data_IF_801599762180
#
_entry.id   IF_801599762180
#
_cell.length_a   1.000
_cell.length_b   1.000
_cell.length_c   1.000
_cell.angle_alpha   90.00
_cell.angle_beta   90.00
_cell.angle_gamma   90.00
#
_symmetry.space_group_name_H-M   'P 1'
#
loop_
_entity.id
_entity.type
_entity.pdbx_description
1 polymer ?
#
# COMPACT_ATOMS: atom_id res chain seq x y z
N UNK A 1 -1.23 25.21 -18.34
CA UNK A 1 -1.62 24.26 -18.95
C UNK A 1 -2.58 23.92 -17.97
N UNK A 2 -3.73 23.39 -18.86
CA UNK A 2 -4.86 23.58 -18.14
C UNK A 2 -4.93 21.65 -18.05
N UNK A 3 -5.12 21.56 -16.25
CA UNK A 3 -4.77 20.18 -16.26
C UNK A 3 -6.10 19.33 -16.38
N UNK A 4 -6.38 18.32 -16.86
CA UNK A 4 -7.63 17.65 -17.74
C UNK A 4 -8.00 17.27 -16.29
N UNK A 5 -9.38 17.60 -15.65
CA UNK A 5 -9.44 16.51 -14.19
C UNK A 5 -9.94 15.42 -14.50
N UNK A 6 -9.99 14.85 -14.21
CA UNK A 6 -10.52 12.59 -13.80
C UNK A 6 -12.25 12.88 -13.35
N UNK A 7 -12.47 12.67 -14.33
CA UNK A 7 -14.04 12.58 -14.37
C UNK A 7 -14.12 11.16 -14.15
N UNK A 8 -16.14 10.88 -13.19
CA UNK A 8 -16.61 9.84 -13.49
C UNK A 8 -15.90 9.02 -12.23
N UNK A 9 -15.15 9.23 -11.30
CA UNK A 9 -14.51 9.09 -9.86
C UNK A 9 -15.67 9.51 -8.85
N UNK A 10 -15.91 8.05 -8.03
CA UNK A 10 -16.89 8.15 -7.12
C UNK A 10 -16.30 8.00 -5.65
N UNK A 11 -15.22 6.77 -5.52
CA UNK A 11 -14.09 6.72 -4.63
C UNK A 11 -12.53 6.86 -5.15
N UNK A 12 -11.87 6.85 -4.17
CA UNK A 12 -10.50 7.66 -4.20
C UNK A 12 -9.86 6.07 -3.09
N UNK A 13 -8.99 5.52 -3.42
CA UNK A 13 -8.34 4.60 -2.43
C UNK A 13 -6.82 4.69 -2.41
N UNK A 14 -5.94 4.58 -1.24
CA UNK A 14 -4.64 4.93 -1.43
C UNK A 14 -4.34 3.59 -0.45
N UNK A 15 -2.80 3.51 -0.71
CA UNK A 15 -1.71 2.76 -0.45
C UNK A 15 -1.40 3.33 0.62
N UNK A 16 -0.61 2.96 1.54
CA UNK A 16 -0.12 3.72 2.85
C UNK A 16 1.36 3.93 2.72
N UNK A 17 2.53 3.13 2.20
CA UNK A 17 3.66 2.39 2.45
C UNK A 17 4.30 3.05 1.23
N UNK A 18 4.77 4.17 1.39
CA UNK A 18 5.39 5.44 -0.09
C UNK A 18 4.56 6.04 -0.51
N UNK A 19 3.34 6.09 -0.31
CA UNK A 19 2.43 6.69 -1.13
C UNK A 19 1.79 7.54 0.13
N UNK A 20 1.30 7.73 1.33
CA UNK A 20 0.92 8.58 2.38
C UNK A 20 2.35 9.29 3.11
N UNK A 21 3.14 8.58 2.89
CA UNK A 21 4.72 8.96 3.69
C UNK A 21 5.88 8.41 2.73
N UNK A 22 6.73 9.58 3.18
CA UNK A 22 7.89 8.79 2.15
C UNK A 22 8.83 7.65 2.72
N UNK A 23 8.93 6.45 1.78
CA UNK A 23 9.00 5.11 2.39
C UNK A 23 10.57 5.21 2.72
N UNK A 24 11.72 5.92 2.25
CA UNK A 24 12.81 6.39 3.06
C UNK A 24 13.34 6.58 4.52
N UNK A 25 11.94 7.03 4.86
CA UNK A 25 12.34 7.86 6.67
C UNK A 25 11.19 6.12 6.93
N UNK A 26 10.69 5.14 6.93
CA UNK A 26 10.28 4.07 7.44
C UNK A 26 12.11 3.40 7.42
N UNK A 27 12.77 3.30 6.39
CA UNK A 27 13.56 2.71 6.35
C UNK A 27 15.21 3.02 7.60
N UNK A 28 14.98 4.17 7.35
CA UNK A 28 15.80 4.97 8.99
C UNK A 28 15.43 4.90 9.73
N UNK A 29 14.66 5.06 10.64
CA UNK A 29 13.77 4.37 11.82
C UNK A 29 13.85 2.90 11.77
N UNK A 30 14.29 1.93 10.83
CA UNK A 30 14.64 0.72 11.33
C UNK A 30 15.98 0.57 11.02
N UNK A 31 16.76 1.11 10.53
CA UNK A 31 17.94 0.97 10.26
C UNK A 31 18.93 -0.18 11.48
N UNK A 32 18.72 0.66 13.02
CA UNK A 32 19.07 -0.20 13.75
C UNK A 32 19.02 -1.82 13.82
N UNK A 33 16.89 -2.03 13.94
CA UNK A 33 16.65 -3.01 13.94
C UNK A 33 16.66 -4.28 12.33
N UNK A 34 17.27 -3.58 11.63
CA UNK A 34 17.72 -3.80 10.51
C UNK A 34 19.34 -4.60 10.77
N UNK A 35 20.04 -4.28 11.23
CA UNK A 35 21.16 -4.37 11.46
C UNK A 35 21.41 -5.77 12.49
N UNK A 36 20.38 -5.59 13.37
CA UNK A 36 20.68 -6.33 14.48
C UNK A 36 20.02 -7.77 14.23
N UNK A 37 18.81 -7.86 13.23
CA UNK A 37 18.05 -8.70 12.94
C UNK A 37 18.40 -9.13 11.43
N UNK A 38 19.50 -9.09 11.01
CA UNK A 38 20.10 -9.01 9.39
C UNK A 38 19.66 -10.01 8.88
N UNK A 39 19.69 -11.22 9.14
CA UNK A 39 19.66 -13.07 8.58
C UNK A 39 17.89 -12.88 8.37
N UNK A 40 17.09 -12.65 9.58
CA UNK A 40 15.59 -12.74 9.77
C UNK A 40 15.43 -11.61 8.70
N UNK A 41 15.70 -10.82 8.26
CA UNK A 41 15.54 -9.02 7.51
C UNK A 41 15.39 -9.75 6.07
N UNK A 42 16.42 -10.21 5.82
CA UNK A 42 16.98 -11.08 4.50
C UNK A 42 16.23 -12.43 4.22
N UNK A 43 15.94 -13.01 5.05
CA UNK A 43 14.56 -14.27 4.61
C UNK A 43 13.34 -13.73 4.44
N UNK A 44 12.77 -12.59 5.71
CA UNK A 44 11.73 -12.02 5.63
C UNK A 44 11.60 -11.45 4.09
N UNK A 45 12.40 -10.35 3.76
CA UNK A 45 12.43 -9.77 2.08
C UNK A 45 12.21 -10.73 1.01
N UNK A 46 13.44 -11.65 1.40
CA UNK A 46 13.25 -13.06 0.41
C UNK A 46 11.66 -13.96 0.20
N UNK A 47 11.14 -14.18 1.18
CA UNK A 47 9.77 -14.43 1.49
C UNK A 47 8.48 -13.57 0.85
N UNK A 48 8.58 -12.48 0.99
CA UNK A 48 7.83 -11.21 0.71
C UNK A 48 8.02 -11.12 -1.01
N UNK A 49 9.33 -10.80 -1.41
CA UNK A 49 9.46 -11.24 -3.07
C UNK A 49 8.81 -13.00 -3.36
N UNK A 50 8.79 -13.92 -2.76
CA UNK A 50 8.39 -15.48 -3.70
C UNK A 50 6.51 -15.02 -3.77
N UNK A 51 6.16 -14.15 -2.51
CA UNK A 51 4.28 -14.22 -2.00
C UNK A 51 4.24 -13.43 -3.43
N UNK A 52 4.70 -11.90 -3.49
CA UNK A 52 4.57 -11.16 -4.06
C UNK A 52 4.37 -11.52 -5.66
N UNK A 53 5.36 -12.29 -6.30
CA UNK A 53 5.72 -13.50 -7.51
C UNK A 53 4.84 -14.29 -7.44
N UNK A 54 4.19 -15.02 -6.91
CA UNK A 54 3.15 -15.84 -6.69
C UNK A 54 1.82 -15.06 -7.32
N UNK A 55 1.57 -14.32 -6.66
CA UNK A 55 0.57 -12.87 -6.68
C UNK A 55 0.20 -12.51 -7.99
N UNK A 56 1.50 -12.03 -8.88
CA UNK A 56 2.38 -11.33 -9.68
C UNK A 56 1.79 -12.93 -11.07
N UNK A 57 2.08 -13.91 -11.11
CA UNK A 57 1.71 -15.32 -11.62
C UNK A 57 0.26 -15.86 -11.47
N UNK A 58 0.13 -15.65 -10.26
CA UNK A 58 -1.51 -16.05 -10.32
C UNK A 58 -2.64 -14.99 -9.49
N UNK A 59 -2.65 -14.09 -10.69
CA UNK A 59 -3.69 -12.93 -9.56
C UNK A 59 -4.79 -12.83 -9.15
N UNK A 60 -5.58 -14.21 -9.47
CA UNK A 60 -6.40 -14.93 -9.10
C UNK A 60 -7.17 -15.71 -8.03
N UNK A 61 -5.88 -16.00 -7.36
CA UNK A 61 -6.20 -16.73 -6.75
C UNK A 61 -5.44 -16.65 -5.40
N UNK A 62 -6.02 -16.67 -3.80
CA UNK A 62 -6.04 -16.59 -2.75
C UNK A 62 -5.11 -17.91 -2.24
N UNK A 63 -4.36 -17.31 -1.30
CA UNK A 63 -4.06 -18.46 -0.11
C UNK A 63 -4.87 -18.68 1.21
N UNK A 64 -5.39 -19.81 0.61
CA UNK A 64 -6.43 -20.21 2.34
C UNK A 64 -6.08 -19.64 3.75
N UNK A 65 -4.94 -19.85 3.61
CA UNK A 65 -3.67 -19.45 4.74
C UNK A 65 -2.75 -18.76 4.98
N UNK A 66 -2.58 -17.31 4.22
CA UNK A 66 -1.55 -16.44 4.03
C UNK A 66 -0.47 -16.16 5.34
N UNK A 67 -0.83 -16.45 6.59
CA UNK A 67 0.04 -15.93 7.00
C UNK A 67 0.97 -17.63 7.38
N UNK A 68 0.21 -18.70 7.93
CA UNK A 68 1.05 -19.72 8.19
C UNK A 68 1.99 -20.08 6.82
N UNK A 69 1.18 -20.03 5.40
CA UNK A 69 2.52 -20.01 4.04
C UNK A 69 3.72 -19.17 4.47
N UNK A 70 3.08 -18.29 4.61
CA UNK A 70 4.44 -16.94 5.19
C UNK A 70 5.25 -17.41 6.66
N UNK A 71 5.04 -18.10 7.58
CA UNK A 71 5.42 -18.48 8.20
C UNK A 71 6.46 -20.11 7.89
N UNK A 72 6.01 -20.61 7.39
CA UNK A 72 6.82 -21.76 6.61
C UNK A 72 7.66 -21.38 5.92
N UNK A 73 7.47 -20.68 4.96
CA UNK A 73 8.50 -20.46 3.73
C UNK A 73 9.57 -19.60 4.65
N UNK A 74 9.25 -18.80 5.88
CA UNK A 74 10.20 -17.98 6.41
C UNK A 74 11.08 -19.15 7.03
N UNK A 75 10.60 -19.89 7.97
CA UNK A 75 10.79 -20.95 9.04
C UNK A 75 12.00 -21.62 8.14
N UNK A 76 11.57 -22.13 6.80
CA UNK A 76 12.21 -23.01 6.13
C UNK A 76 13.56 -22.16 5.47
N UNK A 77 13.32 -20.53 5.51
CA UNK A 77 14.65 -19.97 4.99
C UNK A 77 15.75 -19.59 6.28
N UNK A 78 14.92 -19.68 7.51
CA UNK A 78 16.17 -19.34 9.17
C UNK A 78 16.34 -20.97 9.59
N UNK A 79 15.95 -21.85 9.17
CA UNK A 79 16.01 -23.21 9.82
C UNK A 79 15.22 -23.73 10.84
N UNK A 80 14.42 -23.02 11.79
CA UNK A 80 14.12 -22.84 12.56
C UNK A 80 12.13 -23.14 12.65
N UNK A 81 11.55 -23.37 13.52
CA UNK A 81 9.79 -23.87 13.74
C UNK A 81 9.33 -22.83 13.13
N UNK A 82 8.16 -22.99 12.38
CA UNK A 82 6.76 -22.12 11.31
C UNK A 82 6.49 -21.37 12.68
N UNK A 83 6.09 -21.42 13.75
CA UNK A 83 5.53 -21.06 15.37
C UNK A 83 6.83 -19.94 15.46
N UNK A 84 8.08 -20.51 15.37
CA UNK A 84 8.87 -19.43 16.02
C UNK A 84 9.53 -18.40 15.17
N UNK A 85 9.13 -18.49 13.86
CA UNK A 85 8.93 -17.57 12.34
C UNK A 85 7.66 -16.64 12.83
N UNK A 86 6.43 -17.23 13.09
CA UNK A 86 5.67 -16.63 13.21
C UNK A 86 5.59 -15.29 14.59
N UNK A 87 6.09 -16.11 15.39
CA UNK A 87 6.05 -15.49 17.33
C UNK A 87 6.81 -14.24 16.51
N UNK A 88 8.49 -14.24 16.20
CA UNK A 88 9.21 -13.09 15.57
C UNK A 88 8.38 -12.05 14.93
N UNK A 89 7.37 -12.49 14.04
CA UNK A 89 7.14 -11.37 12.82
C UNK A 89 5.92 -10.72 13.80
N UNK A 90 5.23 -11.16 14.28
CA UNK A 90 4.21 -10.90 15.31
C UNK A 90 4.49 -9.84 16.36
N UNK A 91 5.72 -9.93 17.20
CA UNK A 91 5.93 -9.60 17.83
C UNK A 91 7.22 -8.03 17.30
N UNK A 92 7.99 -8.38 16.62
CA UNK A 92 8.69 -7.57 16.31
C UNK A 92 8.21 -6.79 14.62
N UNK A 93 8.09 -7.18 13.89
CA UNK A 93 7.44 -6.52 12.68
C UNK A 93 6.04 -6.14 12.74
N UNK A 94 4.78 -6.95 13.14
CA UNK A 94 3.67 -6.59 13.03
C UNK A 94 2.97 -5.35 14.30
N UNK A 95 3.51 -5.98 15.47
CA UNK A 95 3.28 -5.05 16.93
C UNK A 95 4.60 -3.91 17.23
N UNK A 96 6.10 -4.38 16.71
CA UNK A 96 7.43 -3.78 17.04
C UNK A 96 7.22 -2.91 16.25
N UNK A 97 6.76 -2.69 15.13
CA UNK A 97 6.82 -1.39 14.19
C UNK A 97 5.96 -0.33 14.17
N UNK A 98 5.17 -0.34 15.08
CA UNK A 98 3.60 0.32 15.75
C UNK A 98 4.56 1.83 16.08
N UNK A 99 5.58 1.83 17.27
CA UNK A 99 6.32 2.74 17.87
C UNK A 99 6.70 3.29 16.91
N UNK A 100 7.49 3.26 15.88
CA UNK A 100 8.39 3.48 15.03
C UNK A 100 7.57 4.54 14.00
N UNK A 101 6.38 3.97 13.75
CA UNK A 101 5.66 4.92 12.95
C UNK A 101 5.15 5.76 13.33
N UNK A 102 5.23 6.03 15.12
CA UNK A 102 5.00 7.23 15.45
C UNK A 102 5.60 8.43 15.23
N UNK A 103 6.82 7.94 14.72
CA UNK A 103 8.08 8.92 14.77
C UNK A 103 7.88 9.62 13.23
N UNK A 104 7.06 9.11 12.77
CA UNK A 104 7.03 9.00 10.75
C UNK A 104 6.19 10.12 10.58
N UNK A 105 6.68 11.20 9.88
CA UNK A 105 5.65 12.02 9.59
C UNK A 105 5.44 11.60 8.14
N UNK A 106 3.84 11.75 7.63
CA UNK A 106 3.23 11.65 6.47
C UNK A 106 3.70 12.94 5.41
N UNK A 107 3.44 12.55 3.87
CA UNK A 107 3.64 13.67 3.03
C UNK A 107 3.03 14.26 3.64
N UNK A 108 4.03 16.27 3.43
CA UNK A 108 2.76 17.25 3.56
C UNK A 108 1.23 17.69 2.70
N UNK A 109 0.32 17.91 3.47
CA UNK A 109 -1.02 17.76 2.45
C UNK A 109 -1.48 16.60 2.55
N UNK A 110 -1.03 15.43 2.90
CA UNK A 110 -1.93 14.13 2.45
C UNK A 110 -3.12 13.35 3.16
N UNK A 111 -2.96 14.39 4.44
CA UNK A 111 -4.27 14.55 5.33
C UNK A 111 -5.23 15.71 5.03
N UNK A 112 -4.97 17.02 4.65
CA UNK A 112 -5.84 17.53 4.48
C UNK A 112 -6.43 17.34 3.19
N UNK A 113 -5.43 16.63 2.31
CA UNK A 113 -5.97 16.10 1.01
C UNK A 113 -7.44 15.30 0.87
N UNK A 114 -7.10 14.31 1.97
CA UNK A 114 -7.98 13.50 2.06
C UNK A 114 -9.14 13.97 2.69
N UNK A 115 -9.53 14.86 3.69
CA UNK A 115 -10.24 15.86 4.09
C UNK A 115 -10.95 16.74 3.09
N UNK A 116 -10.53 17.31 2.34
CA UNK A 116 -11.00 17.77 0.97
C UNK A 116 -12.21 16.91 0.25
N UNK A 117 -11.00 15.52 0.13
CA UNK A 117 -11.51 14.64 -0.94
C UNK A 117 -13.00 14.23 -0.62
N UNK A 118 -13.02 13.76 0.74
CA UNK A 118 -14.09 13.21 1.65
C UNK A 118 -15.27 14.53 1.99
N UNK A 119 -14.99 15.71 1.85
CA UNK A 119 -15.86 17.12 1.76
C UNK A 119 -16.44 17.03 0.97
N UNK A 120 -15.28 17.00 -0.59
CA UNK A 120 -16.23 16.89 -1.88
C UNK A 120 -17.17 15.45 -1.92
N UNK A 121 -17.69 14.45 -1.58
CA UNK A 121 -18.37 13.43 -1.48
C UNK A 121 -17.48 12.08 -1.98
N UNK A 122 -16.22 11.98 -1.87
CA UNK A 122 -15.83 11.34 -2.31
C UNK A 122 -15.72 9.80 -1.31
N UNK A 123 -15.70 8.69 -1.55
CA UNK A 123 -15.45 7.34 -0.73
C UNK A 123 -14.26 7.50 -0.67
N UNK A 124 -13.89 7.17 0.60
CA UNK A 124 -11.87 7.37 1.00
C UNK A 124 -11.74 5.44 1.33
N UNK A 125 -11.00 5.11 0.45
CA UNK A 125 -10.30 3.27 0.71
C UNK A 125 -9.02 3.50 1.30
N UNK A 126 -8.65 2.52 1.59
CA UNK A 126 -7.41 2.02 2.14
C UNK A 126 -6.90 1.00 1.75
N UNK A 127 -5.91 0.47 0.92
CA UNK A 127 -5.74 -0.53 0.85
C UNK A 127 -3.86 -1.49 0.56
N UNK A 128 -3.42 -2.06 1.88
CA UNK A 128 -1.74 -1.80 2.02
C UNK A 128 -1.41 -3.35 2.36
N UNK A 129 -0.32 -3.80 1.82
CA UNK A 129 -0.37 -4.59 2.10
C UNK A 129 0.33 -5.37 3.39
N UNK A 130 0.80 -4.74 4.73
CA UNK A 130 0.48 -4.77 5.84
C UNK A 130 -1.00 -4.33 6.45
N UNK A 131 -1.44 -4.73 7.73
CA UNK A 131 -2.79 -3.97 8.68
C UNK A 131 -2.08 -2.61 8.38
N UNK A 132 -3.18 -1.57 8.07
CA UNK A 132 -3.25 -0.27 8.24
C UNK A 132 -3.16 -0.15 10.03
N UNK A 133 -3.60 -0.84 10.73
CA UNK A 133 -3.40 -0.65 12.45
C UNK A 133 -1.87 -0.95 12.80
N UNK A 134 -1.43 -1.51 12.10
CA UNK A 134 0.37 -1.08 12.35
C UNK A 134 0.96 0.11 12.73
N UNK A 135 0.30 0.78 11.65
CA UNK A 135 0.38 2.17 11.72
C UNK A 135 0.05 3.09 12.10
N UNK A 136 -0.53 2.73 13.80
CA UNK A 136 -1.28 3.16 14.58
C UNK A 136 -2.82 3.73 13.44
N UNK A 137 -3.00 5.06 14.18
CA UNK A 137 -4.55 5.98 13.40
C UNK A 137 -3.89 6.35 11.53
N UNK A 138 -2.90 5.99 11.09
CA UNK A 138 -2.28 6.59 9.90
C UNK A 138 -2.77 8.07 9.75
N UNK A 139 -1.35 8.69 10.81
CA UNK A 139 -1.81 10.21 11.17
C UNK A 139 -3.15 10.79 11.37
N UNK A 140 -4.51 9.90 11.72
CA UNK A 140 -5.67 10.06 11.79
C UNK A 140 -5.97 10.24 10.47
N UNK A 141 -5.76 9.32 9.72
CA UNK A 141 -6.46 9.23 8.48
C UNK A 141 -7.51 8.23 8.15
N UNK A 142 -7.27 7.17 9.30
CA UNK A 142 -8.00 5.92 9.08
C UNK A 142 -9.16 6.22 10.02
N UNK A 143 -9.67 6.99 10.64
CA UNK A 143 -11.26 7.88 11.19
C UNK A 143 -11.84 7.94 10.11
N UNK A 144 -10.79 8.71 8.88
CA UNK A 144 -11.87 9.58 7.67
C UNK A 144 -12.33 8.53 6.37
N UNK A 145 -11.47 6.89 6.32
CA UNK A 145 -11.83 6.08 5.80
C UNK A 145 -13.00 5.38 5.81
N UNK A 146 -13.89 5.19 4.90
CA UNK A 146 -15.21 4.49 4.90
C UNK A 146 -14.65 2.97 4.74
N UNK A 147 -13.49 2.40 4.05
CA UNK A 147 -12.94 1.16 3.88
C UNK A 147 -11.41 1.08 4.52
N UNK A 148 -10.83 0.05 4.99
CA UNK A 148 -9.42 -0.14 5.42
C UNK A 148 -9.08 -1.42 5.07
N UNK A 149 -8.70 -2.21 4.35
CA UNK A 149 -7.99 -3.08 4.03
C UNK A 149 -6.70 -3.46 3.95
N UNK A 150 -6.17 -4.44 4.60
CA UNK A 150 -5.02 -5.46 3.87
C UNK A 150 -4.92 -6.67 3.00
N UNK A 151 -3.91 -6.63 2.13
CA UNK A 151 -3.73 -7.39 1.22
C UNK A 151 -3.41 -8.73 1.59
N UNK A 152 -2.74 -9.01 2.88
CA UNK A 152 -2.27 -10.33 3.99
C UNK A 152 -3.39 -11.14 4.13
N UNK A 153 -4.92 -9.97 4.47
CA UNK A 153 -5.46 -10.84 5.43
C UNK A 153 -6.63 -11.80 4.37
N UNK A 154 -6.49 -10.84 3.28
CA UNK A 154 -6.99 -11.21 1.89
C UNK A 154 -6.24 -12.16 1.15
N UNK A 155 -5.63 -12.92 1.40
CA UNK A 155 -4.51 -14.28 0.83
C UNK A 155 -4.00 -13.79 -0.11
N UNK A 156 -3.72 -12.72 -0.41
CA UNK A 156 -3.03 -12.43 -1.80
C UNK A 156 -2.52 -10.89 -1.80
N UNK A 157 -0.92 -10.79 -2.05
CA UNK A 157 -0.12 -9.64 -2.37
C UNK A 157 -0.93 -8.62 -3.32
N UNK A 158 -0.59 -7.75 -3.29
CA UNK A 158 -0.64 -6.53 -5.06
C UNK A 158 0.38 -7.33 -5.27
N UNK A 159 0.55 -7.30 -6.80
CA UNK A 159 -0.32 -6.71 -7.94
C UNK A 159 -1.62 -7.83 -8.40
N UNK A 160 -1.91 -9.05 -7.32
CA UNK A 160 -3.25 -9.41 -7.50
C UNK A 160 -4.01 -8.90 -7.16
N UNK A 161 -5.48 -9.56 -8.40
CA UNK A 161 -6.75 -8.66 -8.34
C UNK A 161 -7.59 -8.86 -7.26
N UNK A 162 -7.12 -9.49 -6.84
CA UNK A 162 -8.22 -9.86 -5.02
C UNK A 162 -8.37 -8.69 -4.69
N UNK A 163 -7.11 -8.27 -3.74
CA UNK A 163 -7.16 -6.94 -3.17
C UNK A 163 -7.89 -5.77 -3.28
N UNK A 164 -7.88 -5.54 -4.71
CA UNK A 164 -8.33 -4.27 -5.57
C UNK A 164 -9.80 -5.02 -5.89
N UNK A 165 -10.29 -5.86 -5.66
CA UNK A 165 -11.74 -6.46 -6.18
C UNK A 165 -12.50 -6.21 -4.88
N UNK A 166 -11.63 -6.64 -3.84
CA UNK A 166 -12.09 -6.55 -2.52
C UNK A 166 -12.42 -5.34 -2.09
N UNK A 167 -11.60 -4.54 -2.29
CA UNK A 167 -11.75 -3.39 -2.01
C UNK A 167 -12.76 -2.18 -2.72
N UNK A 168 -12.77 -2.50 -4.13
CA UNK A 168 -14.20 -1.72 -4.65
C UNK A 168 -15.44 -2.65 -4.47
N UNK A 169 -15.84 -3.99 -3.74
CA UNK A 169 -16.63 -4.63 -3.33
C UNK A 169 -17.01 -3.77 -1.62
N UNK A 170 -16.10 -3.37 -0.94
CA UNK A 170 -16.36 -3.03 0.50
C UNK A 170 -16.67 -1.32 0.39
N UNK A 171 -16.57 -0.63 -0.69
CA UNK A 171 -16.37 0.76 -1.21
C UNK A 171 -17.72 0.43 -1.57
N UNK A 172 -18.56 -0.28 -1.88
CA UNK A 172 -19.55 -0.44 -3.00
C UNK A 172 -19.51 0.38 -3.91
N UNK A 173 -18.43 0.34 -5.01
CA UNK A 173 -18.09 1.02 -6.36
C UNK A 173 -17.57 0.23 -6.94
N UNK A 174 -18.29 0.76 -7.95
CA UNK A 174 -17.52 -0.37 -9.18
C UNK A 174 -16.14 0.67 -9.60
N UNK A 175 -15.16 -0.63 -10.17
CA UNK A 175 -13.75 -0.62 -10.34
C UNK A 175 -13.35 0.49 -11.18
N UNK A 176 -14.49 1.04 -12.24
CA UNK A 176 -13.98 1.92 -13.30
C UNK A 176 -13.91 3.92 -12.84
N UNK A 177 -14.93 3.47 -11.84
CA UNK A 177 -15.60 4.64 -10.87
C UNK A 177 -14.21 5.14 -9.78
N UNK A 178 -13.65 4.18 -9.09
CA UNK A 178 -12.58 4.21 -8.23
C UNK A 178 -10.96 4.37 -9.15
N UNK A 179 -10.37 5.60 -8.17
CA UNK A 179 -9.28 6.10 -8.47
C UNK A 179 -8.51 5.54 -7.51
N UNK A 180 -7.70 4.67 -7.42
CA UNK A 180 -6.30 4.10 -6.87
C UNK A 180 -4.77 5.13 -7.10
N UNK A 181 -4.57 5.07 -5.65
CA UNK A 181 -3.03 6.47 -5.73
C UNK A 181 -2.03 6.05 -5.07
N UNK A 182 -1.32 5.43 -5.22
CA UNK A 182 0.04 4.25 -4.99
C UNK A 182 1.20 4.84 -5.66
N UNK A 183 2.55 4.44 -5.17
CA UNK A 183 3.85 4.88 -5.63
C UNK A 183 4.67 3.15 -6.32
N UNK A 184 4.41 2.46 -6.46
CA UNK A 184 4.66 0.99 -6.73
C UNK A 184 3.88 1.06 -8.72
N UNK A 185 5.22 1.04 -9.27
CA UNK A 185 4.17 0.94 -10.68
C UNK A 185 4.06 -0.28 -10.74
N UNK A 186 4.70 -1.39 -10.28
CA UNK A 186 3.83 -2.95 -10.45
C UNK A 186 2.90 -3.27 -9.06
N UNK A 187 3.42 -3.15 -8.52
CA UNK A 187 2.30 -3.48 -7.30
C UNK A 187 0.81 -2.74 -6.93
N UNK A 188 1.12 -1.27 -7.06
CA UNK A 188 0.15 -0.16 -7.32
C UNK A 188 -0.86 -0.31 -8.15
N UNK A 189 0.01 0.21 -9.40
CA UNK A 189 0.14 1.23 -10.70
C UNK A 189 -0.80 -0.01 -11.38
N UNK A 190 -0.25 -0.94 -11.97
CA UNK A 190 -0.42 -2.19 -12.65
C UNK A 190 -1.25 -3.00 -11.84
N UNK A 191 -1.43 -3.18 -10.63
CA UNK A 191 -2.77 -4.18 -9.99
C UNK A 191 -3.93 -3.27 -10.09
N UNK A 192 -3.69 -1.97 -9.75
CA UNK A 192 -5.08 -1.29 -9.59
C UNK A 192 -5.33 -1.16 -11.47
N UNK A 193 -4.78 -1.19 -12.19
CA UNK A 193 -4.93 -0.79 -13.67
C UNK A 193 -5.87 -2.12 -14.45
N UNK A 194 -5.25 -3.35 -13.94
CA UNK A 194 -5.29 -5.02 -14.36
C UNK A 194 -6.94 -5.33 -14.14
N UNK A 195 -7.81 -4.35 -12.69
CA UNK A 195 -9.01 -4.54 -12.44
C UNK A 195 -9.96 -3.23 -13.02
N UNK A 196 -9.36 -2.71 -13.98
CA UNK A 196 -10.40 -1.28 -14.76
C UNK A 196 -10.25 -0.03 -13.59
N UNK A 197 -9.66 -0.43 -12.71
CA UNK A 197 -9.63 1.02 -11.91
C UNK A 197 -8.87 2.02 -12.42
N UNK A 198 -8.92 3.23 -11.91
CA UNK A 198 -8.30 4.99 -12.76
C UNK A 198 -6.88 4.76 -11.72
N UNK A 199 -5.85 5.26 -12.31
CA UNK A 199 -4.79 5.32 -11.38
C UNK A 199 -3.96 6.69 -11.27
N UNK A 200 -3.53 6.83 -9.74
CA UNK A 200 -2.72 8.20 -9.66
C UNK A 200 -1.75 7.60 -8.92
N UNK A 201 -0.03 7.74 -9.91
CA UNK A 201 0.79 7.61 -9.06
C UNK A 201 1.83 8.55 -8.49
N UNK A 202 1.30 8.60 -7.54
CA UNK A 202 3.35 9.37 -6.75
C UNK A 202 4.68 9.32 -7.02
N UNK A 203 5.06 10.07 -7.85
CA UNK A 203 6.33 10.01 -8.18
C UNK A 203 7.54 10.42 -6.83
N UNK A 204 8.43 9.99 -6.61
CA UNK A 204 9.35 10.62 -6.15
C UNK A 204 9.81 12.11 -6.31
N UNK A 205 9.47 12.98 -6.05
CA UNK A 205 9.86 14.99 -6.38
C UNK A 205 11.30 15.46 -6.99
N UNK A 206 12.36 14.04 -6.18
CA UNK A 206 13.91 14.10 -6.63
C UNK A 206 13.68 13.57 -8.17
N UNK A 207 12.98 12.36 -8.32
CA UNK A 207 13.09 11.74 -9.93
C UNK A 207 11.72 11.97 -10.88
N UNK A 208 11.21 12.48 -10.41
CA UNK A 208 10.18 13.22 -11.43
C UNK A 208 10.29 13.96 -12.23
N UNK A 209 11.17 14.69 -12.24
CA UNK A 209 11.94 15.52 -13.01
C UNK A 209 12.15 14.95 -14.33
N UNK A 210 12.78 13.51 -14.40
CA UNK A 210 13.85 13.27 -15.50
C UNK A 210 12.92 12.09 -15.79
N UNK A 211 11.47 11.30 -15.07
CA UNK A 211 11.06 10.19 -15.60
C UNK A 211 9.61 10.96 -16.19
N UNK A 212 8.87 10.15 -17.37
CA UNK A 212 7.94 10.10 -17.87
C UNK A 212 6.91 9.15 -17.44
N UNK A 213 5.62 9.47 -16.89
CA UNK A 213 4.55 9.17 -16.39
C UNK A 213 4.85 7.62 -16.49
N UNK A 214 4.53 6.37 -15.57
CA UNK A 214 4.48 5.19 -15.69
C UNK A 214 3.58 4.54 -16.48
N UNK A 215 3.88 3.95 -17.39
CA UNK A 215 2.63 2.73 -17.97
C UNK A 215 1.71 2.52 -17.61
N UNK A 216 -0.05 2.63 -17.32
CA UNK A 216 -0.52 2.44 -16.87
C UNK A 216 -1.16 3.17 -15.75
N UNK A 217 -0.49 4.36 -15.75
CA UNK A 217 -0.54 5.47 -15.00
C UNK A 217 -1.40 6.48 -15.88
N UNK A 218 -3.12 7.25 -15.09
CA UNK A 218 -3.79 7.71 -15.67
C UNK A 218 -3.45 9.66 -15.23
N UNK A 219 -2.93 9.56 -14.27
CA UNK A 219 -2.09 10.55 -13.68
C UNK A 219 -0.96 10.65 -13.22
N UNK A 220 0.12 11.63 -12.87
CA UNK A 220 1.19 10.89 -12.14
C UNK A 220 1.54 12.73 -11.47
N UNK A 221 1.63 12.48 -9.74
CA UNK A 221 2.11 13.75 -9.54
C UNK A 221 2.86 13.81 -8.20
N UNK A 222 3.53 14.76 -7.91
CA UNK A 222 4.94 14.75 -6.56
C UNK A 222 4.29 15.30 -5.36
N UNK A 223 3.44 15.85 -5.32
CA UNK A 223 2.73 16.32 -4.01
C UNK A 223 1.15 16.39 -4.13
N UNK A 224 0.62 16.55 -2.73
CA UNK A 224 -0.91 16.16 -2.88
C UNK A 224 -1.31 17.49 -3.19
N UNK A 225 -1.25 18.74 -3.04
CA UNK A 225 -1.59 19.95 -3.36
C UNK A 225 -1.90 19.50 -5.39
N UNK A 226 -0.96 19.23 -5.51
CA UNK A 226 -0.96 19.02 -7.28
C UNK A 226 -2.17 17.58 -7.72
N UNK A 227 -1.88 16.96 -6.71
CA UNK A 227 -3.57 15.84 -6.85
C UNK A 227 -4.60 16.22 -6.80
N UNK A 228 -4.50 17.30 -5.67
CA UNK A 228 -5.65 17.84 -5.94
C UNK A 228 -6.09 18.42 -6.69
N UNK A 229 -5.43 19.24 -7.86
CA UNK A 229 -5.81 19.46 -8.74
C UNK A 229 -6.38 18.85 -10.25
N UNK A 230 -5.86 17.21 -10.22
CA UNK A 230 -6.28 16.70 -10.92
C UNK A 230 -8.00 16.22 -10.63
N UNK A 231 -8.05 16.43 -9.06
CA UNK A 231 -9.51 15.62 -8.84
C UNK A 231 -10.61 16.30 -8.90
N UNK A 232 -10.34 17.81 -8.38
CA UNK A 232 -11.11 19.03 -7.76
C UNK A 232 -10.90 20.04 -8.68
#
# INVERSE_FOLDING_TARGET
>A
MIVSKISGIEAIAFDIDGTLYPAWKLILHTIPFFILHIRFMNAFRKVRHILHRRSSSDPDTALPDFFNVQNELLATQLNISPQEAGNFLDKEIYKGWKKKFLRIRPYPFAKEAIIRLKGAGFKIGILSDFPPEQKGSVWGILPLCDVALNSEALGALKPSRIPFLKLAEALNTSCVRILYVGNSKTYDIAGAAAVGMKTAYIANPLVSFFRKKPPYADISFSNYRQFLNYVL
#
